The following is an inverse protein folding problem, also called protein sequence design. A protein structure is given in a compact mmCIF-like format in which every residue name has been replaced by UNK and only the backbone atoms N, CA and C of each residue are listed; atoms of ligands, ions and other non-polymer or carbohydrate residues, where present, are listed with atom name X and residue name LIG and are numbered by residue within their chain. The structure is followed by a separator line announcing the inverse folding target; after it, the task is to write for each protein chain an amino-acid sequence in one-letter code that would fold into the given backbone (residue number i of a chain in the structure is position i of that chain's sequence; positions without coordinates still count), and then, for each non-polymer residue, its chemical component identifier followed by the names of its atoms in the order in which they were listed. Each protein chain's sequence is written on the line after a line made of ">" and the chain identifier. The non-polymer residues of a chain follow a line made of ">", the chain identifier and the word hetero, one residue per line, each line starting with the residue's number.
data_IF_038997684625
#
_entry.id   IF_038997684625
#
_cell.length_a   1.000
_cell.length_b   1.000
_cell.length_c   1.000
_cell.angle_alpha   90.00
_cell.angle_beta   90.00
_cell.angle_gamma   90.00
#
_symmetry.space_group_name_H-M   'P 1'
#
loop_
_entity.id
_entity.type
_entity.pdbx_description
1 polymer ?
#
# COMPACT_ATOMS: atom_id res chain seq x y z
N UNK A 1 -47.30 23.21 -17.86
CA UNK A 1 -46.72 23.49 -16.56
C UNK A 1 -46.18 22.97 -15.66
N UNK A 2 -44.95 23.00 -16.28
CA UNK A 2 -44.17 21.70 -15.45
C UNK A 2 -43.31 22.41 -14.15
N UNK A 3 -42.84 21.68 -13.07
CA UNK A 3 -42.24 21.45 -12.46
C UNK A 3 -41.40 20.17 -12.05
N UNK A 4 -40.03 20.39 -12.25
CA UNK A 4 -38.88 19.46 -11.91
C UNK A 4 -38.13 20.06 -10.76
N UNK A 5 -38.42 19.53 -10.08
CA UNK A 5 -37.60 19.37 -8.83
C UNK A 5 -35.80 19.32 -9.09
N UNK A 6 -35.51 20.26 -8.90
CA UNK A 6 -33.50 20.03 -9.20
C UNK A 6 -33.28 20.22 -7.85
N UNK A 7 -33.30 19.01 -7.36
CA UNK A 7 -31.72 19.07 -5.90
C UNK A 7 -30.72 18.20 -6.41
N UNK A 8 -29.45 18.54 -6.87
CA UNK A 8 -28.63 17.62 -6.57
C UNK A 8 -27.16 19.09 -7.50
N UNK A 9 -26.63 19.30 -6.34
CA UNK A 9 -24.99 20.02 -6.88
C UNK A 9 -23.97 20.60 -5.44
N UNK A 10 -24.32 20.13 -4.19
CA UNK A 10 -23.70 20.33 -3.20
C UNK A 10 -22.72 19.31 -2.37
N UNK A 11 -22.53 18.10 -2.64
CA UNK A 11 -21.96 17.28 -2.32
C UNK A 11 -20.46 17.16 -3.01
N UNK A 12 -20.32 17.91 -4.14
CA UNK A 12 -18.95 17.89 -5.09
C UNK A 12 -18.17 18.88 -4.31
N UNK A 13 -18.29 20.13 -3.75
CA UNK A 13 -17.46 21.43 -3.22
C UNK A 13 -16.82 21.38 -2.12
N UNK A 14 -17.22 19.81 -1.34
CA UNK A 14 -16.61 19.41 0.08
C UNK A 14 -15.57 18.51 -0.22
N UNK A 15 -15.56 18.17 -1.09
CA UNK A 15 -14.62 16.97 -1.94
C UNK A 15 -13.24 17.48 -2.31
N UNK A 16 -13.60 18.72 -3.19
CA UNK A 16 -12.75 19.76 -3.77
C UNK A 16 -11.86 19.92 -2.90
N UNK A 17 -12.49 21.09 -1.57
CA UNK A 17 -11.87 21.50 -0.74
C UNK A 17 -10.74 20.46 0.17
N UNK A 18 -11.39 18.87 0.85
CA UNK A 18 -10.19 17.76 0.77
C UNK A 18 -9.21 17.65 -0.03
N UNK A 19 -9.54 17.66 -0.85
CA UNK A 19 -8.63 17.22 -2.08
C UNK A 19 -7.62 18.25 -2.37
N UNK A 20 -7.88 19.53 -2.15
CA UNK A 20 -6.94 20.62 -2.22
C UNK A 20 -6.13 20.66 -1.27
N UNK A 21 -6.47 20.09 -0.05
CA UNK A 21 -5.27 19.98 1.13
C UNK A 21 -4.61 18.86 1.08
N UNK A 22 -5.02 17.86 0.36
CA UNK A 22 -3.98 16.77 -0.17
C UNK A 22 -2.89 16.89 -0.73
N UNK A 23 -3.17 18.07 -1.75
CA UNK A 23 -2.34 17.90 -2.95
C UNK A 23 -0.87 19.21 -1.73
N UNK A 24 -1.37 20.03 -1.12
CA UNK A 24 -0.43 20.22 0.30
C UNK A 24 0.48 19.18 1.24
N UNK A 25 -0.45 18.26 1.63
CA UNK A 25 0.40 17.74 2.26
C UNK A 25 1.08 16.18 1.66
N UNK A 26 0.57 16.15 0.88
CA UNK A 26 1.48 15.24 -0.32
C UNK A 26 3.10 15.78 -1.11
N UNK A 27 3.10 16.97 -0.78
CA UNK A 27 3.94 17.54 -1.47
C UNK A 27 5.05 18.13 -0.43
N UNK A 28 4.35 17.82 1.04
CA UNK A 28 5.20 18.53 2.10
C UNK A 28 5.92 16.86 2.95
N UNK A 29 5.13 15.98 2.34
CA UNK A 29 5.78 13.84 2.76
C UNK A 29 6.56 13.62 1.77
N UNK A 30 6.64 13.98 0.66
CA UNK A 30 7.64 13.34 -0.62
C UNK A 30 8.97 13.55 0.32
N UNK A 31 9.98 12.34 -0.33
CA UNK A 31 10.87 12.08 0.36
C UNK A 31 12.25 13.20 -0.53
N UNK A 32 12.96 13.79 0.04
CA UNK A 32 13.41 15.17 -0.08
C UNK A 32 15.03 13.97 -1.34
N UNK A 33 14.80 14.58 -2.04
CA UNK A 33 16.11 14.75 -3.29
C UNK A 33 15.34 14.74 -4.53
N UNK A 34 15.41 16.29 -5.01
CA UNK A 34 16.02 16.68 -5.78
C UNK A 34 15.29 18.47 -6.05
N UNK A 35 15.89 19.82 -5.94
CA UNK A 35 15.87 20.92 -5.91
C UNK A 35 15.19 21.72 -4.14
N UNK A 36 16.46 21.74 -3.59
CA UNK A 36 16.73 22.80 -2.65
C UNK A 36 17.25 23.93 -3.26
N UNK A 37 16.84 24.68 -3.81
CA UNK A 37 17.41 26.40 -4.25
C UNK A 37 15.79 26.78 -5.18
N UNK A 38 15.09 27.70 -4.93
CA UNK A 38 15.44 29.20 -4.53
C UNK A 38 14.35 29.49 -3.66
N UNK A 39 14.92 30.72 -2.95
CA UNK A 39 13.78 31.25 -1.67
C UNK A 39 13.94 32.83 -2.27
N UNK A 40 12.71 33.38 -2.35
CA UNK A 40 12.32 34.98 -2.17
C UNK A 40 12.47 35.40 -3.10
N UNK A 41 10.66 36.25 -3.51
CA UNK A 41 10.36 37.54 -3.60
C UNK A 41 9.96 38.32 -5.26
N UNK A 42 8.56 38.29 -4.98
CA UNK A 42 8.41 39.61 -5.86
C UNK A 42 7.83 39.48 -7.23
N UNK A 43 6.65 40.37 -7.92
CA UNK A 43 5.91 40.73 -8.93
C UNK A 43 6.76 40.95 -10.02
N UNK A 44 5.73 40.58 -10.85
CA UNK A 44 5.36 41.22 -12.63
C UNK A 44 5.75 40.53 -13.97
N UNK A 45 4.21 40.28 -14.29
CA UNK A 45 4.43 40.79 -15.87
C UNK A 45 5.47 40.42 -16.90
N UNK A 46 4.72 39.27 -17.97
CA UNK A 46 5.44 39.22 -19.16
C UNK A 46 6.23 39.06 -19.98
N UNK A 47 6.21 37.83 -21.08
CA UNK A 47 7.21 37.53 -22.30
C UNK A 47 7.74 36.72 -21.99
N UNK A 48 8.13 35.29 -22.48
CA UNK A 48 8.46 34.43 -23.65
C UNK A 48 9.76 34.42 -24.09
N UNK A 49 10.47 33.34 -24.26
CA UNK A 49 11.30 32.63 -24.68
C UNK A 49 11.99 31.69 -24.65
N UNK A 50 11.59 30.82 -25.83
CA UNK A 50 11.71 29.50 -25.77
C UNK A 50 13.11 28.81 -25.71
N UNK A 51 13.77 28.27 -24.84
CA UNK A 51 14.95 27.26 -25.00
C UNK A 51 14.23 25.89 -24.75
N UNK A 52 14.73 24.96 -25.94
CA UNK A 52 14.21 23.38 -26.00
C UNK A 52 15.48 22.99 -24.70
N UNK A 53 14.97 22.30 -23.93
CA UNK A 53 15.51 21.13 -23.34
C UNK A 53 14.59 19.82 -23.29
N UNK A 54 15.31 18.79 -24.02
CA UNK A 54 15.27 17.59 -24.25
C UNK A 54 15.26 16.50 -22.95
N UNK A 55 13.96 16.67 -22.61
CA UNK A 55 13.70 15.42 -21.08
C UNK A 55 12.58 14.99 -20.84
N UNK A 56 13.07 13.71 -21.65
CA UNK A 56 12.40 12.57 -21.73
C UNK A 56 10.86 13.03 -20.59
N UNK A 57 10.02 13.20 -21.37
CA UNK A 57 8.64 13.68 -20.81
C UNK A 57 8.17 12.42 -20.76
N UNK A 58 7.91 11.67 -20.06
CA UNK A 58 7.02 10.35 -20.10
C UNK A 58 5.83 11.35 -19.29
N UNK A 59 5.09 11.42 -20.18
CA UNK A 59 3.23 11.76 -20.47
C UNK A 59 2.99 11.70 -19.46
N UNK A 60 2.64 12.67 -17.96
CA UNK A 60 2.48 12.67 -16.56
C UNK A 60 0.75 12.63 -16.93
N UNK A 61 0.20 11.31 -17.22
CA UNK A 61 -1.23 10.89 -17.48
C UNK A 61 -1.80 11.67 -16.22
N UNK A 62 -2.65 12.74 -16.37
CA UNK A 62 -3.41 13.59 -15.45
C UNK A 62 -4.06 12.78 -14.62
N UNK A 63 -3.63 12.84 -13.36
CA UNK A 63 -4.27 12.15 -12.69
C UNK A 63 -5.75 12.37 -12.30
N UNK A 64 -6.86 12.02 -12.52
CA UNK A 64 -8.22 12.41 -12.05
C UNK A 64 -7.87 12.47 -10.35
N UNK A 65 -9.07 13.53 -10.56
CA UNK A 65 -9.47 13.94 -9.09
C UNK A 65 -9.97 13.06 -7.77
N UNK A 66 -10.95 12.87 -8.95
CA UNK A 66 -11.96 11.15 -8.25
C UNK A 66 -11.71 10.01 -8.36
N UNK A 67 -11.67 9.13 -7.82
CA UNK A 67 -11.56 7.87 -8.02
C UNK A 67 -12.97 6.87 -7.47
N UNK A 68 -13.42 5.99 -7.71
CA UNK A 68 -14.13 4.59 -7.85
C UNK A 68 -13.42 4.01 -6.45
N UNK A 69 -13.80 3.57 -5.69
CA UNK A 69 -14.00 2.56 -4.91
C UNK A 69 -13.08 1.05 -5.48
N UNK A 70 -12.10 0.53 -5.77
CA UNK A 70 -11.97 -0.58 -6.23
C UNK A 70 -12.27 -1.61 -5.49
N UNK A 71 -13.11 -2.77 -6.04
CA UNK A 71 -13.68 -4.00 -5.66
C UNK A 71 -13.27 -4.88 -6.34
N UNK A 72 -12.21 -5.35 -7.08
CA UNK A 72 -11.90 -6.11 -7.15
C UNK A 72 -9.69 -5.83 -7.55
N UNK A 73 -9.27 -7.00 -7.37
CA UNK A 73 -7.52 -6.62 -7.95
C UNK A 73 -7.19 -6.52 -9.03
N UNK A 74 -8.05 -6.33 -10.28
CA UNK A 74 -8.14 -6.23 -11.36
C UNK A 74 -8.32 -4.67 -11.68
N UNK A 75 -9.46 -4.04 -10.67
CA UNK A 75 -9.81 -2.82 -10.83
C UNK A 75 -8.33 -1.91 -10.40
N UNK A 76 -7.79 -2.33 -9.14
CA UNK A 76 -6.72 -1.36 -8.30
C UNK A 76 -5.64 -1.93 -9.49
N UNK A 77 -5.13 -3.39 -10.32
CA UNK A 77 -4.28 -3.22 -10.81
C UNK A 77 -4.30 -1.67 -11.85
N UNK A 78 -5.97 -2.00 -12.78
CA UNK A 78 -5.79 -0.86 -13.92
C UNK A 78 -5.89 0.74 -13.41
N UNK A 79 -6.21 0.93 -11.95
CA UNK A 79 -5.80 2.00 -11.57
C UNK A 79 -4.26 2.88 -11.08
N UNK A 80 -3.62 1.58 -10.93
CA UNK A 80 -2.55 2.09 -10.78
C UNK A 80 -0.91 1.44 -10.89
N UNK A 81 -1.66 0.03 -11.37
CA UNK A 81 -0.60 -0.32 -12.32
C UNK A 81 0.25 0.20 -13.50
N UNK A 82 -0.14 0.94 -13.98
CA UNK A 82 0.70 1.99 -15.14
C UNK A 82 1.24 2.99 -14.53
N UNK A 83 1.23 3.16 -13.81
CA UNK A 83 1.78 4.29 -12.13
C UNK A 83 3.03 4.13 -11.86
N UNK A 84 3.86 5.49 -11.84
CA UNK A 84 5.63 5.11 -11.03
C UNK A 84 4.42 5.20 -9.52
N UNK A 85 5.70 5.20 -8.56
CA UNK A 85 4.96 4.80 -7.35
C UNK A 85 4.65 6.42 -6.58
N UNK A 86 4.89 6.98 -6.73
CA UNK A 86 4.27 8.47 -6.62
C UNK A 86 3.36 9.03 -7.06
N UNK A 87 2.93 8.31 -7.88
CA UNK A 87 1.41 8.64 -8.50
C UNK A 87 0.56 7.58 -8.02
N UNK A 88 1.52 6.18 -7.72
CA UNK A 88 0.41 4.90 -7.09
C UNK A 88 0.15 5.72 -5.37
N UNK A 89 0.73 6.10 -5.34
CA UNK A 89 0.37 6.82 -3.68
C UNK A 89 -0.52 7.65 -3.44
N UNK A 90 -0.11 9.03 -4.30
CA UNK A 90 -1.05 9.86 -4.76
C UNK A 90 -2.91 9.90 -5.20
N UNK A 91 -2.70 7.95 -6.47
CA UNK A 91 -3.98 7.94 -6.40
C UNK A 91 -4.56 7.09 -5.13
N UNK A 92 -4.00 5.94 -4.43
CA UNK A 92 -4.46 5.62 -2.91
C UNK A 92 -4.93 6.76 -2.10
N UNK A 93 -4.03 7.55 -1.91
CA UNK A 93 -4.56 8.85 -0.85
C UNK A 93 -6.09 9.34 -1.80
N UNK A 94 -6.18 9.62 -2.59
CA UNK A 94 -7.07 10.20 -3.33
C UNK A 94 -8.15 9.01 -2.56
N UNK A 95 -8.51 7.75 -3.16
CA UNK A 95 -9.62 7.10 -3.22
C UNK A 95 -9.74 6.64 -1.49
N UNK A 96 -8.87 6.88 -0.79
CA UNK A 96 -8.75 6.75 0.87
C UNK A 96 -9.75 7.76 1.41
N UNK A 97 -9.20 8.92 1.00
CA UNK A 97 -10.23 10.43 1.33
C UNK A 97 -11.45 10.32 0.88
N UNK A 98 -11.84 10.09 -0.58
CA UNK A 98 -13.08 9.99 -1.00
C UNK A 98 -13.78 8.93 -0.44
N UNK A 99 -13.26 8.16 0.34
CA UNK A 99 -14.13 6.63 0.93
C UNK A 99 -13.70 7.09 2.22
N UNK A 100 -13.14 8.19 3.29
CA UNK A 100 -13.37 7.88 4.71
C UNK A 100 -14.73 7.95 5.17
N UNK A 101 -14.50 7.13 6.21
CA UNK A 101 -15.37 6.18 7.46
C UNK A 101 -16.48 7.39 7.58
N UNK A 102 -16.14 8.76 8.03
CA UNK A 102 -16.81 9.75 8.58
C UNK A 102 -18.07 10.25 7.59
N UNK A 103 -17.59 9.90 5.95
CA UNK A 103 -18.69 10.49 5.13
C UNK A 103 -19.81 9.18 4.67
N UNK A 104 -19.25 7.88 5.22
CA UNK A 104 -20.66 7.13 5.51
C UNK A 104 -20.34 5.73 5.81
N UNK A 105 -21.48 5.18 6.07
CA UNK A 105 -21.40 3.95 7.23
C UNK A 105 -20.73 2.83 6.43
N UNK A 106 -21.38 2.82 5.10
CA UNK A 106 -21.02 1.50 4.64
C UNK A 106 -19.40 1.81 3.79
N UNK A 107 -18.80 2.92 3.94
CA UNK A 107 -17.57 2.79 3.48
C UNK A 107 -16.43 1.95 4.46
N UNK A 108 -17.00 1.48 6.26
CA UNK A 108 -15.87 1.27 6.41
C UNK A 108 -16.06 -0.18 5.78
N UNK A 109 -16.94 -0.66 5.31
CA UNK A 109 -16.46 -2.10 4.44
C UNK A 109 -15.59 -1.83 3.55
N UNK A 110 -16.18 -1.14 2.59
CA UNK A 110 -15.42 -0.53 1.68
C UNK A 110 -13.68 -0.92 1.97
N UNK A 111 -13.39 -0.04 2.87
CA UNK A 111 -12.01 -0.08 3.71
C UNK A 111 -11.59 -1.14 4.06
N UNK A 112 -11.86 -1.93 4.29
CA UNK A 112 -11.85 -3.50 4.85
C UNK A 112 -11.75 -4.30 3.12
N UNK A 113 -12.49 -4.15 2.27
CA UNK A 113 -11.92 -4.59 0.99
C UNK A 113 -10.80 -4.21 0.28
N UNK A 114 -10.54 -2.66 0.84
CA UNK A 114 -9.31 -2.16 -0.17
C UNK A 114 -8.35 -2.63 0.69
N UNK A 115 -8.11 -2.78 1.86
CA UNK A 115 -7.10 -3.63 2.81
C UNK A 115 -6.99 -4.76 2.57
N UNK A 116 -7.80 -5.36 2.01
CA UNK A 116 -8.17 -6.74 1.63
C UNK A 116 -6.95 -7.42 0.16
N UNK A 117 -7.33 -6.09 -0.91
CA UNK A 117 -6.48 -6.09 -2.26
C UNK A 117 -5.07 -5.07 -1.92
N UNK A 118 -5.04 -4.52 -1.18
CA UNK A 118 -3.45 -3.92 -1.20
C UNK A 118 -2.62 -4.93 -0.42
N UNK A 119 -3.21 -5.97 0.68
CA UNK A 119 -2.52 -6.89 1.05
C UNK A 119 -2.03 -7.80 -0.13
N UNK A 120 -3.15 -8.15 -1.09
CA UNK A 120 -2.91 -9.14 -2.47
C UNK A 120 -1.68 -8.49 -2.85
N UNK A 121 -1.87 -7.11 -3.84
CA UNK A 121 -1.02 -6.73 -4.54
C UNK A 121 0.40 -6.42 -4.07
N UNK A 122 0.40 -6.18 -2.40
CA UNK A 122 1.47 -6.18 -1.95
C UNK A 122 2.48 -8.10 -1.85
N UNK A 123 1.46 -9.17 -1.85
CA UNK A 123 1.84 -10.39 -2.08
C UNK A 123 2.30 -10.69 -3.49
N UNK A 124 1.66 -9.46 -4.19
CA UNK A 124 2.53 -10.31 -5.93
C UNK A 124 3.79 -9.31 -5.97
N UNK A 125 3.30 -8.14 -5.73
CA UNK A 125 4.63 -7.56 -5.79
C UNK A 125 6.10 -8.21 -5.04
N UNK A 126 5.80 -8.70 -3.96
CA UNK A 126 6.80 -8.89 -3.02
C UNK A 126 7.33 -10.05 -3.79
N UNK A 127 6.91 -11.27 -4.89
CA UNK A 127 7.64 -11.86 -5.34
C UNK A 127 7.85 -11.72 -6.47
N UNK A 128 7.83 -10.87 -7.40
CA UNK A 128 8.83 -10.08 -8.60
C UNK A 128 9.83 -9.95 -8.43
N UNK A 129 10.80 -10.21 -9.67
CA UNK A 129 12.00 -10.09 -9.79
C UNK A 129 12.10 -9.60 -11.68
N UNK A 130 12.92 -7.96 -11.12
CA UNK A 130 13.66 -7.13 -10.24
C UNK A 130 12.15 -6.85 -9.01
N UNK A 131 12.55 -6.42 -7.96
CA UNK A 131 12.13 -6.09 -6.57
C UNK A 131 11.23 -5.06 -6.67
N UNK A 132 10.12 -4.33 -6.98
CA UNK A 132 9.66 -2.56 -6.86
C UNK A 132 9.68 -2.46 -5.95
N UNK A 133 10.61 -1.91 -5.49
CA UNK A 133 10.78 -1.44 -3.75
C UNK A 133 9.87 -0.06 -3.53
N UNK A 134 10.14 0.87 -4.08
CA UNK A 134 9.16 2.26 -4.08
C UNK A 134 7.54 1.98 -4.02
N UNK A 135 7.00 0.71 -4.90
CA UNK A 135 6.13 0.52 -5.03
C UNK A 135 5.46 -0.31 -3.76
N UNK A 136 6.56 -0.90 -2.99
CA UNK A 136 6.28 -1.42 -1.86
C UNK A 136 6.27 -0.93 -0.71
N UNK A 137 7.31 -0.17 -0.34
CA UNK A 137 7.05 1.11 0.20
C UNK A 137 5.76 1.77 0.54
N UNK A 138 5.32 2.44 -0.67
CA UNK A 138 4.56 3.29 -0.93
C UNK A 138 2.87 2.26 -0.77
N UNK A 139 2.65 0.92 -0.71
CA UNK A 139 1.62 0.27 -0.43
C UNK A 139 1.89 -0.16 1.20
N UNK A 140 2.72 -0.61 1.90
CA UNK A 140 3.42 -0.79 3.25
C UNK A 140 2.77 0.48 3.97
N UNK A 141 3.37 1.71 3.79
CA UNK A 141 2.16 3.27 4.81
C UNK A 141 1.42 3.12 4.33
N UNK A 142 0.52 2.67 3.62
CA UNK A 142 -1.25 3.07 3.27
C UNK A 142 -2.06 1.56 4.03
N UNK A 143 -1.27 0.23 3.56
CA UNK A 143 -1.55 -0.68 4.57
C UNK A 143 -1.28 -0.77 5.80
N UNK A 144 -0.46 0.17 7.03
CA UNK A 144 -0.21 0.35 7.57
C UNK A 144 -0.99 1.22 8.62
N UNK A 145 -1.69 1.96 7.69
CA UNK A 145 -2.67 3.16 8.26
C UNK A 145 -3.89 2.74 8.35
N UNK A 146 -4.37 1.66 7.17
CA UNK A 146 -5.59 1.41 7.28
C UNK A 146 -6.23 0.72 7.90
N UNK A 147 -4.89 -0.34 8.44
CA UNK A 147 -5.32 -1.25 9.66
C UNK A 147 -5.40 -0.72 10.79
N UNK A 148 -4.88 0.41 11.08
CA UNK A 148 -5.32 1.79 12.13
C UNK A 148 -6.70 1.53 12.14
N UNK A 149 -7.44 1.54 11.03
CA UNK A 149 -8.49 2.12 10.91
C UNK A 149 -9.71 0.52 10.96
N UNK A 150 -9.19 -0.26 10.87
CA UNK A 150 -9.97 -1.43 10.23
C UNK A 150 -9.16 -2.64 11.37
N UNK A 151 -9.09 -2.67 12.85
CA UNK A 151 -7.80 -3.23 12.86
C UNK A 151 -8.70 -5.13 13.05
N UNK A 152 -10.07 -4.93 13.34
CA UNK A 152 -10.37 -6.13 13.95
C UNK A 152 -10.31 -7.37 12.47
N UNK A 153 -10.78 -6.70 11.26
CA UNK A 153 -10.67 -6.94 9.86
C UNK A 153 -8.72 -7.36 10.06
N UNK A 154 -8.00 -6.35 10.09
CA UNK A 154 -6.75 -6.26 9.71
C UNK A 154 -5.77 -7.56 9.85
N UNK A 155 -6.59 -7.53 11.71
CA UNK A 155 -5.61 -8.75 12.57
C UNK A 155 -6.56 -10.29 11.75
N UNK A 156 -7.52 -10.57 11.48
CA UNK A 156 -8.32 -11.64 10.85
C UNK A 156 -7.51 -12.15 9.22
N UNK A 157 -7.21 -10.86 8.72
CA UNK A 157 -6.62 -10.72 7.31
C UNK A 157 -5.20 -11.75 7.04
N UNK A 158 -4.30 -10.83 8.48
CA UNK A 158 -3.03 -11.40 8.22
C UNK A 158 -3.07 -12.91 8.97
N UNK A 159 -3.71 -13.00 9.92
CA UNK A 159 -3.94 -14.05 10.53
C UNK A 159 -4.03 -15.37 9.37
N UNK A 160 -5.16 -15.39 8.44
CA UNK A 160 -5.53 -16.30 7.59
C UNK A 160 -3.94 -16.53 6.71
N UNK A 161 -3.31 -15.36 6.42
CA UNK A 161 -2.63 -14.96 5.75
C UNK A 161 -1.21 -15.99 6.50
N UNK A 162 -0.82 -15.86 7.48
CA UNK A 162 0.30 -16.96 8.70
C UNK A 162 -0.44 -18.18 8.39
N UNK A 163 -1.36 -18.57 8.60
CA UNK A 163 -2.07 -20.19 8.69
C UNK A 163 -1.98 -20.80 7.70
N UNK A 164 -2.59 -19.87 6.48
CA UNK A 164 -2.10 -20.64 4.77
C UNK A 164 -0.46 -20.96 4.86
N UNK A 165 0.59 -19.79 5.48
CA UNK A 165 2.16 -19.91 5.48
C UNK A 165 1.99 -21.17 6.37
N UNK A 166 2.07 -21.15 7.37
CA UNK A 166 2.01 -22.56 8.34
C UNK A 166 1.72 -23.73 7.71
N UNK A 167 0.33 -23.79 6.94
CA UNK A 167 -0.17 -24.70 6.08
C UNK A 167 0.94 -25.56 5.20
N UNK A 168 1.71 -24.34 4.27
CA UNK A 168 2.48 -24.66 3.14
C UNK A 168 3.98 -25.08 3.53
N UNK A 169 4.32 -24.80 4.84
CA UNK A 169 5.46 -25.42 5.70
C UNK A 169 5.52 -26.89 6.03
N UNK A 170 4.18 -26.98 7.00
CA UNK A 170 3.60 -28.22 7.22
C UNK A 170 4.11 -29.57 5.92
N UNK A 171 2.91 -29.03 4.83
CA UNK A 171 3.13 -29.48 3.64
C UNK A 171 4.36 -30.01 3.02
N UNK A 172 5.14 -28.96 2.72
CA UNK A 172 6.94 -28.70 2.55
C UNK A 172 7.42 -29.56 3.03
N UNK A 173 7.44 -29.88 4.52
CA UNK A 173 8.23 -30.41 5.65
C UNK A 173 7.64 -32.26 5.57
N UNK A 174 6.60 -32.80 5.22
CA UNK A 174 5.92 -33.75 5.25
C UNK A 174 6.34 -34.24 3.44
N UNK A 175 6.56 -33.60 2.67
CA UNK A 175 7.46 -33.56 1.22
C UNK A 175 8.89 -34.29 1.29
N UNK A 176 9.75 -33.53 2.20
CA UNK A 176 10.55 -33.66 2.29
C UNK A 176 11.34 -32.76 1.59
N UNK A 177 10.97 -31.53 1.46
CA UNK A 177 11.44 -30.82 1.06
C UNK A 177 12.14 -30.05 1.99
N UNK A 178 13.06 -28.83 1.64
CA UNK A 178 13.52 -27.64 3.00
C UNK A 178 12.34 -26.52 3.44
N UNK A 179 11.46 -26.51 2.77
CA UNK A 179 10.39 -26.19 4.05
C UNK A 179 10.92 -24.34 3.44
N UNK A 180 12.15 -23.80 3.51
CA UNK A 180 12.72 -22.33 3.41
C UNK A 180 11.40 -21.81 2.48
N UNK A 181 10.69 -20.32 3.42
CA UNK A 181 9.76 -19.71 2.27
C UNK A 181 10.63 -18.71 1.41
N UNK A 182 9.67 -18.47 0.20
CA UNK A 182 9.73 -17.52 -0.70
C UNK A 182 10.39 -15.90 0.47
N UNK A 183 10.98 -15.15 -0.55
CA UNK A 183 11.44 -13.51 -0.49
C UNK A 183 9.84 -12.84 -0.13
N UNK A 184 8.92 -13.18 -0.79
CA UNK A 184 7.80 -12.80 -0.20
C UNK A 184 7.21 -13.11 1.03
N UNK A 185 7.66 -14.15 1.78
CA UNK A 185 6.85 -13.89 3.02
C UNK A 185 7.55 -13.86 4.22
N UNK A 186 9.04 -13.22 3.66
CA UNK A 186 9.87 -12.74 4.53
C UNK A 186 9.40 -11.56 4.30
N UNK A 187 8.86 -10.45 3.47
CA UNK A 187 8.58 -9.47 3.26
C UNK A 187 7.00 -9.15 4.00
N UNK A 188 6.28 -10.04 3.56
CA UNK A 188 5.05 -9.94 4.43
C UNK A 188 5.40 -10.37 6.08
N UNK A 189 5.74 -10.95 6.56
CA UNK A 189 6.20 -11.16 8.14
C UNK A 189 6.74 -9.54 8.38
N UNK A 190 7.64 -9.06 7.86
CA UNK A 190 8.05 -7.79 8.08
C UNK A 190 6.45 -6.51 8.15
N UNK A 191 6.27 -6.71 7.08
CA UNK A 191 4.86 -5.64 6.90
C UNK A 191 4.25 -6.44 8.31
N UNK A 192 3.91 -7.22 8.40
CA UNK A 192 3.11 -7.97 9.77
C UNK A 192 3.48 -7.36 11.10
N UNK A 193 5.07 -7.38 11.02
CA UNK A 193 5.20 -6.34 12.79
C UNK A 193 5.54 -5.25 12.44
N UNK A 194 4.99 -4.25 11.08
CA UNK A 194 5.01 -3.17 11.09
C UNK A 194 3.46 -3.05 11.51
N UNK A 195 2.70 -3.39 11.27
CA UNK A 195 1.15 -3.11 11.70
C UNK A 195 1.17 -3.72 13.57
N UNK A 196 1.27 -5.06 13.20
CA UNK A 196 0.52 -5.42 14.85
C UNK A 196 2.17 -4.78 16.15
N UNK A 197 1.55 -4.71 17.00
CA UNK A 197 2.66 -4.31 18.56
C UNK A 197 3.68 -5.81 18.51
N UNK A 198 4.73 -6.09 18.81
CA UNK A 198 5.40 -7.28 18.93
C UNK A 198 5.88 -7.49 20.73
N UNK A 199 5.32 -6.39 21.21
CA UNK A 199 6.28 -6.03 22.67
C UNK A 199 5.00 -7.14 23.67
N UNK A 200 3.31 -7.38 23.07
CA UNK A 200 2.50 -7.86 23.70
C UNK A 200 3.23 -9.51 24.34
N UNK A 201 2.48 -9.73 25.21
CA UNK A 201 2.47 -11.38 25.93
C UNK A 201 2.07 -12.29 24.64
N UNK A 202 1.25 -12.10 24.65
CA UNK A 202 0.21 -12.83 24.02
C UNK A 202 -0.95 -11.67 22.78
N UNK A 203 -0.49 -11.98 21.79
CA UNK A 203 -0.84 -11.01 20.54
C UNK A 203 -1.66 -12.07 19.26
N UNK A 204 -3.05 -11.98 18.79
CA UNK A 204 -3.98 -13.01 17.92
C UNK A 204 -2.84 -13.40 16.86
N UNK A 205 -2.25 -12.16 16.46
CA UNK A 205 -1.86 -12.12 14.82
C UNK A 205 -0.35 -12.44 15.54
N UNK A 206 0.38 -11.74 16.05
CA UNK A 206 2.07 -11.45 16.19
C UNK A 206 2.75 -13.01 17.06
N UNK A 207 1.74 -13.51 17.77
CA UNK A 207 1.92 -14.95 18.80
C UNK A 207 2.05 -16.07 17.43
N UNK A 208 1.07 -15.79 16.57
CA UNK A 208 1.57 -17.09 15.73
C UNK A 208 2.33 -17.11 14.33
N UNK A 209 2.52 -15.62 14.04
CA UNK A 209 4.04 -15.32 13.32
C UNK A 209 5.16 -15.66 13.92
N UNK A 210 5.42 -15.59 15.40
CA UNK A 210 6.08 -15.78 15.67
C UNK A 210 6.84 -17.04 15.90
N UNK A 211 5.61 -18.07 16.49
CA UNK A 211 5.36 -19.51 16.35
C UNK A 211 6.02 -20.29 14.62
N UNK A 212 5.52 -19.45 13.78
CA UNK A 212 5.75 -19.55 12.29
C UNK A 212 7.66 -19.61 11.96
N UNK A 213 7.92 -18.45 12.60
CA UNK A 213 8.75 -18.35 12.43
C UNK A 213 9.94 -19.22 13.02
N UNK A 214 9.88 -19.40 14.23
CA UNK A 214 10.40 -20.29 15.39
C UNK A 214 10.28 -21.99 14.36
N UNK A 215 9.16 -22.11 14.08
CA UNK A 215 8.94 -23.48 13.36
C UNK A 215 10.20 -23.47 11.85
N UNK A 216 10.12 -22.29 11.48
CA UNK A 216 10.91 -22.30 10.59
C UNK A 216 12.49 -22.87 10.85
N UNK A 217 12.90 -21.61 11.66
CA UNK A 217 14.21 -22.05 12.21
C UNK A 217 14.38 -23.56 13.04
N UNK A 218 13.51 -24.26 13.91
CA UNK A 218 13.38 -25.57 13.94
C UNK A 218 13.43 -26.91 13.53
N UNK A 219 12.89 -26.46 12.02
CA UNK A 219 12.83 -27.97 10.92
C UNK A 219 12.94 -27.86 9.92
N UNK A 220 13.63 -26.13 9.31
CA UNK A 220 14.20 -26.15 8.27
C UNK A 220 15.82 -26.13 7.99
N UNK A 221 15.98 -27.62 7.47
CA UNK A 221 17.63 -27.70 6.68
C UNK A 221 18.21 -26.77 5.98
N UNK A 222 19.74 -26.03 6.76
CA UNK A 222 20.24 -25.12 6.20
C UNK A 222 21.37 -26.03 5.13
N UNK A 223 21.34 -25.99 3.57
CA UNK A 223 21.44 -26.85 2.91
C UNK A 223 22.29 -26.12 1.61
N UNK A 224 21.93 -24.61 1.66
CA UNK A 224 22.77 -23.83 0.91
C UNK A 224 23.08 -22.36 1.33
N UNK A 225 24.19 -21.57 0.83
CA UNK A 225 24.66 -20.20 1.15
C UNK A 225 23.33 -19.46 1.39
N UNK A 226 22.37 -19.32 0.56
CA UNK A 226 21.23 -18.87 0.30
C UNK A 226 19.91 -19.07 1.21
N UNK A 227 20.15 -20.17 1.80
CA UNK A 227 19.38 -20.73 3.16
C UNK A 227 19.62 -20.03 4.35
N UNK A 228 21.35 -19.56 4.53
CA UNK A 228 22.01 -19.62 5.46
C UNK A 228 21.70 -18.08 5.49
N UNK A 229 21.61 -17.07 4.34
CA UNK A 229 21.51 -16.00 4.16
C UNK A 229 20.14 -15.39 4.91
N UNK A 230 18.83 -16.55 4.57
CA UNK A 230 17.53 -16.39 4.73
C UNK A 230 17.42 -16.65 6.39
N UNK A 231 18.38 -17.58 7.36
CA UNK A 231 18.27 -17.39 8.51
C UNK A 231 18.37 -16.42 9.03
N UNK A 232 19.14 -15.09 8.69
CA UNK A 232 19.76 -14.24 9.22
C UNK A 232 18.84 -13.32 9.37
N UNK A 233 18.49 -13.19 8.30
CA UNK A 233 17.06 -11.69 7.91
C UNK A 233 15.74 -12.34 8.33
N UNK A 234 15.52 -13.84 8.82
CA UNK A 234 14.58 -14.05 9.88
C UNK A 234 14.38 -13.68 11.32
#
# INVERSE_FOLDING_TARGET
>A
EDDEDDEEDVEDDVHIGLLREIEQEVEAKAPPNASAAITKSSDKVLLKSKSKKDSDAVERVDIPFTFSMPETAAALDSMIGSHNAEDAFTIITRIRKCNAPSLAEDNRKRIQTLLGLLLQRFEILAGQAPLPIDHLDVLSRHIVDLSAQVPFFAATAVKARVEKMSSRLRQALRDGETGWPPARTILLLSLFAAIFPTTDKSHPVTTPASLYIGNLLAHCAIRSTRDATLVVIV
#
